data_IF_027513605665
#
_entry.id   IF_027513605665
#
_cell.length_a   1.000
_cell.length_b   1.000
_cell.length_c   1.000
_cell.angle_alpha   90.00
_cell.angle_beta   90.00
_cell.angle_gamma   90.00
#
_symmetry.space_group_name_H-M   'P 1'
#
loop_
_entity.id
_entity.type
_entity.pdbx_description
1 polymer ?
#
# COMPACT_ATOMS: atom_id res chain seq x y z
N UNK A 1 -19.45 9.96 30.64
CA UNK A 1 -18.31 10.79 30.09
C UNK A 1 -17.57 9.39 30.67
N UNK A 2 -17.29 8.68 30.26
CA UNK A 2 -15.09 8.29 30.46
C UNK A 2 -14.85 8.02 29.42
N UNK A 3 -13.15 8.38 29.43
CA UNK A 3 -12.16 7.50 28.44
C UNK A 3 -11.95 8.31 27.09
N UNK A 4 -11.51 9.46 27.44
CA UNK A 4 -10.58 10.57 26.06
C UNK A 4 -9.00 10.87 26.94
N UNK A 5 -8.72 9.59 28.05
CA UNK A 5 -7.34 10.00 28.47
C UNK A 5 -6.15 9.03 27.88
N UNK A 6 -6.45 7.98 27.53
CA UNK A 6 -5.29 7.10 26.95
C UNK A 6 -4.75 6.54 25.21
N UNK A 7 -5.25 7.71 24.56
CA UNK A 7 -5.58 6.86 23.44
C UNK A 7 -3.94 7.55 22.78
N UNK A 8 -3.70 6.28 22.33
CA UNK A 8 -1.95 6.70 21.29
C UNK A 8 -2.06 7.79 20.12
N UNK A 9 -1.31 8.98 19.86
CA UNK A 9 -1.32 9.65 18.61
C UNK A 9 -0.93 8.50 17.71
N UNK A 10 -1.21 9.39 16.04
CA UNK A 10 -1.20 8.42 15.22
C UNK A 10 0.19 8.24 15.23
N UNK A 11 0.97 9.23 15.25
CA UNK A 11 2.38 8.94 15.32
C UNK A 11 2.74 7.48 16.07
N UNK A 12 2.31 7.76 17.08
CA UNK A 12 2.70 6.39 18.00
C UNK A 12 2.04 5.46 17.54
N UNK A 13 1.30 5.49 17.07
CA UNK A 13 0.61 4.18 16.78
C UNK A 13 0.86 4.04 15.32
N UNK A 14 1.20 4.55 14.30
CA UNK A 14 2.19 4.19 12.94
C UNK A 14 3.69 3.73 13.25
N UNK A 15 4.21 4.29 14.04
CA UNK A 15 5.43 3.74 14.74
C UNK A 15 5.52 2.43 15.74
N UNK A 16 4.56 2.07 16.45
CA UNK A 16 3.90 0.90 17.21
C UNK A 16 3.68 -0.18 16.32
N UNK A 17 3.25 -0.01 15.16
CA UNK A 17 2.33 -0.87 13.89
C UNK A 17 3.82 -1.39 13.15
N UNK A 18 4.79 -0.37 12.70
CA UNK A 18 5.79 -0.58 11.95
C UNK A 18 7.00 -1.55 12.63
N UNK A 19 7.35 -1.12 14.15
CA UNK A 19 8.14 -1.71 14.80
C UNK A 19 7.64 -3.92 15.22
N UNK A 20 6.24 -3.94 15.38
CA UNK A 20 5.41 -5.09 15.37
C UNK A 20 5.44 -5.96 14.38
N UNK A 21 5.29 -4.70 12.66
CA UNK A 21 5.36 -5.43 11.62
C UNK A 21 6.53 -6.08 11.50
N UNK A 22 7.41 -5.40 11.60
CA UNK A 22 9.05 -5.75 11.35
C UNK A 22 9.64 -6.61 12.52
N UNK A 23 8.93 -6.94 13.46
CA UNK A 23 9.46 -7.68 14.24
C UNK A 23 8.43 -9.65 13.85
N UNK A 24 7.06 -9.11 13.09
CA UNK A 24 6.63 -10.26 13.10
C UNK A 24 6.94 -11.09 11.49
N UNK A 25 7.62 -10.32 10.73
CA UNK A 25 7.80 -10.20 9.72
C UNK A 25 9.25 -11.09 9.39
N UNK A 26 10.08 -10.42 10.61
CA UNK A 26 11.55 -11.18 11.16
C UNK A 26 11.39 -12.54 11.60
N UNK A 27 10.67 -12.78 12.47
CA UNK A 27 10.15 -14.41 12.59
C UNK A 27 9.59 -14.99 12.11
N UNK A 28 8.41 -14.87 11.06
CA UNK A 28 8.24 -15.10 10.10
C UNK A 28 9.06 -16.43 8.47
N UNK A 29 9.74 -15.02 8.64
CA UNK A 29 10.80 -15.32 7.24
C UNK A 29 11.82 -16.16 7.64
N UNK A 30 11.43 -17.28 7.35
CA UNK A 30 12.56 -18.97 7.96
C UNK A 30 14.07 -18.46 7.36
N UNK A 31 14.83 -18.67 8.30
CA UNK A 31 16.01 -19.75 7.81
C UNK A 31 16.44 -20.21 7.27
N UNK A 32 16.15 -21.60 6.63
CA UNK A 32 16.15 -23.29 6.09
C UNK A 32 17.38 -22.86 5.69
N UNK A 33 18.66 -23.26 6.55
CA UNK A 33 19.74 -23.49 5.47
C UNK A 33 20.12 -23.15 4.60
N UNK A 34 21.44 -23.65 3.99
CA UNK A 34 22.11 -23.30 2.40
C UNK A 34 21.00 -24.03 1.33
N UNK A 35 20.56 -23.38 0.65
CA UNK A 35 20.53 -22.45 -0.43
C UNK A 35 19.68 -21.63 0.11
N UNK A 36 18.63 -21.84 1.30
CA UNK A 36 17.40 -20.99 2.06
C UNK A 36 17.90 -19.64 2.48
N UNK A 37 19.19 -19.77 2.92
CA UNK A 37 19.84 -18.41 4.17
C UNK A 37 19.31 -17.14 2.67
N UNK A 38 20.17 -17.41 1.75
CA UNK A 38 20.33 -16.20 0.38
C UNK A 38 18.87 -15.65 0.30
N UNK A 39 17.91 -16.34 0.16
CA UNK A 39 17.00 -15.93 -0.27
C UNK A 39 15.89 -15.21 1.04
N UNK A 40 15.84 -16.44 2.61
CA UNK A 40 15.65 -15.59 3.65
C UNK A 40 16.17 -13.98 3.99
N UNK A 41 17.28 -13.78 3.77
CA UNK A 41 18.35 -12.96 3.74
C UNK A 41 17.82 -11.75 2.56
N UNK A 42 17.33 -11.77 1.46
CA UNK A 42 17.08 -10.91 0.85
C UNK A 42 15.46 -10.82 0.66
N UNK A 43 14.37 -11.50 1.32
CA UNK A 43 13.21 -11.18 1.66
C UNK A 43 13.25 -10.36 2.76
N UNK A 44 14.30 -10.58 3.90
CA UNK A 44 14.73 -9.78 5.12
C UNK A 44 15.12 -8.26 4.40
N UNK A 45 15.86 -8.50 3.48
CA UNK A 45 16.30 -7.20 3.09
C UNK A 45 14.96 -6.31 2.77
N UNK A 46 14.00 -6.83 1.96
CA UNK A 46 13.10 -5.89 1.39
C UNK A 46 11.74 -5.49 2.37
N UNK A 47 11.95 -6.68 3.39
CA UNK A 47 10.34 -6.26 4.45
C UNK A 47 11.25 -5.62 5.58
N UNK A 48 12.49 -5.81 6.00
CA UNK A 48 12.67 -4.83 6.76
C UNK A 48 13.83 -3.67 7.11
N UNK A 49 13.35 -3.03 5.55
CA UNK A 49 13.87 -1.81 5.44
C UNK A 49 13.08 -0.39 5.66
N UNK A 50 12.40 -0.38 6.76
CA UNK A 50 11.37 0.32 7.26
C UNK A 50 10.68 0.78 6.45
N UNK A 51 9.73 1.74 6.65
CA UNK A 51 8.84 2.37 6.03
C UNK A 51 7.67 2.14 6.91
N UNK A 52 6.36 3.88 6.63
CA UNK A 52 5.44 4.52 7.58
C UNK A 52 4.72 2.67 7.69
N UNK A 53 4.30 1.84 7.58
CA UNK A 53 3.63 0.71 7.09
C UNK A 53 1.77 1.10 7.07
N UNK A 54 1.73 2.12 6.27
CA UNK A 54 0.17 2.74 6.71
C UNK A 54 -0.71 1.46 5.98
N UNK A 55 -0.54 0.18 5.06
CA UNK A 55 -1.07 -0.79 4.70
C UNK A 55 -1.01 -1.32 5.86
N UNK A 56 -0.32 -2.37 6.43
CA UNK A 56 -0.85 -3.10 7.95
C UNK A 56 -1.14 -2.20 8.89
N UNK A 57 -1.00 -0.86 9.08
CA UNK A 57 -1.91 0.11 10.16
C UNK A 57 -3.49 0.27 9.56
N UNK A 58 -3.86 0.23 8.45
CA UNK A 58 -5.25 0.31 7.82
C UNK A 58 -5.81 -1.29 8.57
N UNK A 59 -5.18 -2.41 8.20
CA UNK A 59 -5.83 -3.45 8.43
C UNK A 59 -6.21 -3.48 9.86
N UNK A 60 -5.00 -3.05 11.16
CA UNK A 60 -4.94 -3.37 12.56
C UNK A 60 -6.12 -2.51 13.07
N UNK A 61 -6.43 -1.00 12.26
CA UNK A 61 -7.38 -0.09 12.84
C UNK A 61 -8.62 -0.51 12.36
N UNK A 62 -8.59 -0.98 11.12
CA UNK A 62 -10.20 -1.07 10.86
C UNK A 62 -10.32 -2.45 11.56
N UNK A 63 -10.03 -3.20 12.06
CA UNK A 63 -10.43 -4.75 12.74
C UNK A 63 -10.23 -4.26 14.27
N UNK A 64 -9.47 -2.96 14.57
CA UNK A 64 -10.16 -2.54 16.23
C UNK A 64 -11.62 -1.92 16.16
N UNK A 65 -11.99 -1.50 15.33
CA UNK A 65 -13.39 -0.77 15.29
C UNK A 65 -14.37 -2.25 15.56
N UNK A 66 -14.13 -3.15 15.44
CA UNK A 66 -14.77 -4.61 16.20
C UNK A 66 -14.25 -5.15 17.10
N UNK A 67 -13.91 -4.41 17.94
CA UNK A 67 -12.95 -5.00 18.86
C UNK A 67 -11.85 -6.21 19.11
N UNK A 68 -11.53 -6.99 17.23
CA UNK A 68 -10.52 -7.47 17.21
C UNK A 68 -8.57 -7.11 17.83
N UNK A 69 -8.08 -7.61 18.60
CA UNK A 69 -7.39 -7.06 18.90
C UNK A 69 -5.96 -7.31 17.90
N UNK A 70 -4.99 -6.19 18.40
CA UNK A 70 -4.07 -5.77 17.01
C UNK A 70 -3.19 -7.08 16.95
N UNK A 71 -2.46 -8.21 17.77
CA UNK A 71 -2.17 -9.33 17.83
C UNK A 71 -2.89 -10.22 16.75
N UNK A 72 -4.25 -9.88 16.61
CA UNK A 72 -5.02 -11.15 16.20
C UNK A 72 -4.92 -10.78 14.72
N UNK A 73 -4.67 -9.32 14.46
CA UNK A 73 -5.18 -8.74 13.07
C UNK A 73 -3.79 -8.97 12.74
N UNK A 74 -2.81 -8.96 13.22
CA UNK A 74 -1.11 -9.00 12.78
C UNK A 74 -1.04 -9.96 11.36
N UNK A 75 -1.59 -11.46 11.50
CA UNK A 75 -1.25 -12.08 10.24
C UNK A 75 -1.52 -11.61 9.29
N UNK A 76 -2.34 -11.07 8.93
CA UNK A 76 -3.00 -10.40 7.75
C UNK A 76 -2.53 -8.83 7.93
N UNK A 77 -2.20 -7.98 8.28
CA UNK A 77 -1.75 -6.87 8.34
C UNK A 77 -0.09 -7.02 7.86
N UNK A 78 0.62 -8.41 8.04
CA UNK A 78 1.81 -8.76 7.75
C UNK A 78 2.11 -9.37 6.28
N UNK A 79 0.74 -10.22 6.07
CA UNK A 79 0.60 -10.94 4.38
C UNK A 79 0.23 -9.78 3.50
N UNK A 80 -0.42 -8.47 3.66
CA UNK A 80 -0.46 -7.43 2.83
C UNK A 80 0.38 -7.16 3.01
N UNK A 81 1.64 -6.27 4.05
CA UNK A 81 3.17 -6.05 3.96
C UNK A 81 3.29 -6.64 2.86
N UNK A 82 3.77 -8.07 3.31
CA UNK A 82 4.81 -9.15 2.26
C UNK A 82 4.33 -8.88 0.78
N UNK A 83 2.85 -8.86 0.80
CA UNK A 83 2.63 -8.44 -1.22
C UNK A 83 3.12 -7.13 -1.54
N UNK A 84 2.80 -6.10 -0.69
CA UNK A 84 3.53 -4.68 -0.93
C UNK A 84 5.20 -4.67 -1.16
N UNK A 85 5.66 -5.31 -0.45
CA UNK A 85 6.98 -5.34 -0.60
C UNK A 85 7.63 -6.41 -1.59
N UNK A 86 6.86 -7.40 -2.45
CA UNK A 86 7.55 -8.44 -3.26
C UNK A 86 6.77 -7.37 -4.44
N UNK A 87 5.99 -6.58 -4.55
CA UNK A 87 5.62 -5.63 -5.52
C UNK A 87 6.67 -4.47 -5.94
N UNK A 88 7.38 -4.05 -4.90
CA UNK A 88 8.42 -3.33 -4.60
C UNK A 88 10.00 -3.74 -5.13
N UNK A 89 10.12 -5.04 -4.92
CA UNK A 89 11.45 -5.56 -5.02
C UNK A 89 11.37 -6.15 -6.86
N UNK A 90 10.22 -6.06 -7.41
CA UNK A 90 9.68 -6.80 -8.64
C UNK A 90 9.97 -5.24 -9.57
N UNK A 91 8.86 -4.16 -8.70
CA UNK A 91 9.27 -2.81 -9.78
C UNK A 91 10.68 -2.29 -9.74
N UNK A 92 11.42 -2.73 -8.60
CA UNK A 92 13.30 -2.06 -8.65
C UNK A 92 13.64 -2.77 -10.40
N UNK A 93 13.50 -3.70 -10.31
CA UNK A 93 14.46 -4.48 -11.73
C UNK A 93 14.22 -3.63 -12.36
N UNK A 94 15.48 -4.19 -13.55
CA UNK A 94 16.10 -3.37 -14.76
C UNK A 94 15.01 -3.04 -15.73
N UNK A 95 14.41 -4.43 -15.37
CA UNK A 95 12.71 -4.66 -16.84
C UNK A 95 11.57 -3.53 -16.03
N UNK A 96 11.83 -3.04 -15.07
CA UNK A 96 10.83 -2.43 -14.85
C UNK A 96 11.06 -0.75 -14.32
N UNK A 97 11.39 -0.21 -13.80
CA UNK A 97 11.57 0.88 -13.08
C UNK A 97 13.43 1.34 -12.79
N UNK A 98 13.87 0.01 -12.88
CA UNK A 98 15.16 0.50 -12.59
C UNK A 98 16.25 1.27 -11.95
N UNK A 99 15.61 0.98 -10.46
CA UNK A 99 16.05 1.85 -9.49
C UNK A 99 17.18 1.37 -8.62
N UNK A 100 17.81 2.06 -8.32
CA UNK A 100 19.69 1.03 -7.71
C UNK A 100 18.90 1.65 -6.36
N UNK A 101 18.20 2.35 -5.44
CA UNK A 101 18.45 2.51 -3.97
C UNK A 101 16.97 2.72 -3.78
N UNK A 102 16.43 2.23 -2.51
CA UNK A 102 14.85 2.58 -1.90
C UNK A 102 15.10 2.66 -0.45
N UNK A 103 14.25 3.53 0.32
CA UNK A 103 14.29 3.80 1.55
C UNK A 103 15.62 3.84 2.04
N UNK A 104 16.65 4.41 1.03
CA UNK A 104 17.83 5.16 1.57
C UNK A 104 18.94 3.50 1.40
N UNK A 105 18.76 2.87 1.14
CA UNK A 105 19.13 1.19 0.97
C UNK A 105 19.68 1.09 -0.46
N UNK A 106 20.59 0.09 -1.12
CA UNK A 106 20.17 -0.71 -2.30
C UNK A 106 19.14 -1.77 -2.45
N UNK A 107 18.20 -1.48 -3.57
CA UNK A 107 17.47 -2.27 -4.08
C UNK A 107 17.57 -4.22 -4.22
N UNK A 108 17.52 -5.05 -3.96
CA UNK A 108 17.68 -6.26 -3.97
C UNK A 108 18.34 -7.00 -4.43
N UNK A 109 18.03 -6.41 -5.93
CA UNK A 109 18.75 -6.76 -7.41
C UNK A 109 20.17 -6.19 -7.05
N UNK A 110 20.39 -5.29 -6.78
CA UNK A 110 21.97 -4.33 -6.29
C UNK A 110 22.50 -5.00 -5.24
N UNK A 111 21.67 -5.20 -4.54
CA UNK A 111 22.53 -5.83 -3.16
C UNK A 111 22.75 -7.24 -3.09
N UNK A 112 22.09 -8.31 -4.11
CA UNK A 112 22.11 -9.51 -4.33
C UNK A 112 22.35 -9.76 -5.90
N UNK A 113 21.12 -10.12 -6.49
CA UNK A 113 21.11 -9.98 -7.87
C UNK A 113 19.90 -10.06 -8.27
N UNK A 114 19.64 -10.74 -9.84
CA UNK A 114 18.11 -9.91 -10.54
C UNK A 114 17.32 -11.70 -10.10
N UNK A 115 18.27 -11.98 -10.61
CA UNK A 115 17.69 -13.93 -10.17
C UNK A 115 17.19 -14.03 -8.64
N UNK A 116 18.19 -13.44 -7.81
CA UNK A 116 17.86 -13.35 -6.14
C UNK A 116 16.62 -12.64 -6.03
N UNK A 117 16.21 -11.52 -6.52
CA UNK A 117 15.16 -10.39 -6.40
C UNK A 117 14.28 -10.55 -6.58
N UNK A 118 14.18 -11.76 -8.02
CA UNK A 118 12.82 -12.57 -8.52
C UNK A 118 12.33 -13.42 -7.82
N UNK A 119 12.93 -14.24 -7.61
CA UNK A 119 12.94 -15.45 -6.47
C UNK A 119 12.65 -14.74 -5.23
N UNK A 120 12.83 -13.76 -4.24
CA UNK A 120 12.70 -13.42 -3.08
C UNK A 120 11.25 -13.01 -3.46
N UNK A 121 10.80 -11.71 -4.67
CA UNK A 121 9.40 -11.39 -4.91
C UNK A 121 8.99 -12.66 -4.56
N UNK A 122 8.84 -13.87 -5.58
CA UNK A 122 7.58 -14.82 -5.22
C UNK A 122 7.28 -15.30 -4.17
N UNK A 123 8.76 -15.72 -3.26
CA UNK A 123 8.75 -15.99 -1.96
C UNK A 123 8.06 -15.04 -0.82
N UNK A 124 7.43 -13.89 -0.89
CA UNK A 124 7.08 -12.78 -0.27
C UNK A 124 5.61 -13.14 -0.60
N UNK A 125 5.74 -13.34 -2.17
CA UNK A 125 3.91 -13.27 -2.34
C UNK A 125 3.40 -14.46 -2.34
N UNK A 126 4.64 -15.73 -2.13
CA UNK A 126 3.77 -17.27 -1.98
C UNK A 126 3.60 -17.25 -0.22
N UNK A 127 4.17 -16.48 0.90
CA UNK A 127 4.38 -16.26 1.75
C UNK A 127 3.33 -15.41 2.39
N UNK A 128 2.57 -14.23 1.91
CA UNK A 128 1.48 -13.56 2.11
C UNK A 128 0.16 -14.59 2.02
N UNK A 129 -0.02 -15.84 0.71
CA UNK A 129 -1.25 -16.53 1.45
C UNK A 129 -0.81 -17.58 1.89
N UNK A 130 0.28 -17.86 2.18
CA UNK A 130 0.58 -18.99 3.57
C UNK A 130 0.12 -18.84 4.75
N UNK A 131 0.18 -17.52 5.48
CA UNK A 131 0.25 -16.36 6.35
C UNK A 131 -1.71 -16.80 6.67
N UNK A 132 -2.36 -15.92 5.80
CA UNK A 132 -3.92 -16.03 5.57
C UNK A 132 -4.39 -17.25 5.44
N UNK A 133 -3.62 -18.37 5.10
CA UNK A 133 -4.82 -19.98 4.76
C UNK A 133 -3.81 -20.65 6.26
N UNK A 134 -3.25 -19.89 7.22
CA UNK A 134 -2.66 -20.51 8.37
C UNK A 134 -3.84 -20.14 9.37
N UNK A 135 -4.25 -21.68 10.29
CA UNK A 135 -5.07 -21.09 11.33
C UNK A 135 -4.90 -20.31 12.60
N UNK A 136 -3.61 -20.18 12.52
CA UNK A 136 -3.21 -18.97 13.79
C UNK A 136 -3.78 -17.36 12.98
N UNK A 137 -4.17 -17.19 11.86
CA UNK A 137 -4.70 -16.12 11.23
C UNK A 137 -5.98 -15.85 11.54
N UNK A 138 -6.86 -17.07 11.50
CA UNK A 138 -8.18 -17.24 12.39
C UNK A 138 -8.53 -18.46 12.40
N UNK A 139 -9.19 -19.02 13.45
CA UNK A 139 -9.60 -20.25 13.89
C UNK A 139 -10.83 -20.72 12.86
N UNK A 140 -11.68 -19.93 11.96
CA UNK A 140 -12.82 -19.91 11.58
C UNK A 140 -12.44 -20.16 9.78
N UNK A 141 -12.34 -21.14 9.30
CA UNK A 141 -11.38 -21.45 7.66
C UNK A 141 -12.49 -20.38 6.46
N UNK A 142 -13.78 -20.12 6.94
CA UNK A 142 -14.25 -19.32 5.73
C UNK A 142 -13.92 -17.58 6.04
N UNK A 143 -13.44 -17.40 7.01
CA UNK A 143 -12.77 -15.43 7.17
C UNK A 143 -11.60 -16.07 6.74
N UNK A 144 -10.75 -17.03 6.55
CA UNK A 144 -9.04 -17.56 5.81
C UNK A 144 -9.55 -17.57 4.62
N UNK A 145 -10.84 -18.24 4.08
CA UNK A 145 -11.20 -18.08 2.82
C UNK A 145 -11.25 -16.75 2.30
N UNK A 146 -12.31 -15.96 2.75
CA UNK A 146 -12.71 -14.52 2.31
C UNK A 146 -11.30 -13.54 2.23
N UNK A 147 -10.48 -13.42 3.21
CA UNK A 147 -9.03 -13.20 3.56
C UNK A 147 -7.70 -13.31 2.25
N UNK A 148 -8.41 -14.48 1.81
CA UNK A 148 -7.22 -15.27 0.55
C UNK A 148 -7.56 -14.77 -0.99
N UNK A 149 -8.73 -14.92 -0.69
CA UNK A 149 -9.81 -14.20 -1.93
C UNK A 149 -9.81 -13.20 -2.05
N UNK A 150 -9.53 -11.79 -1.39
CA UNK A 150 -10.11 -10.86 -1.16
C UNK A 150 -8.67 -9.96 -1.26
N UNK A 151 -7.37 -10.73 -0.95
CA UNK A 151 -5.99 -10.53 -1.58
C UNK A 151 -5.87 -10.64 -2.35
N UNK A 152 -5.89 -12.00 -3.07
CA UNK A 152 -5.55 -11.93 -4.34
C UNK A 152 -6.11 -11.50 -5.62
N UNK A 153 -7.23 -11.00 -5.17
CA UNK A 153 -8.31 -9.97 -6.51
C UNK A 153 -7.55 -8.61 -6.10
N UNK A 154 -7.20 -8.14 -5.32
CA UNK A 154 -7.03 -7.19 -4.79
C UNK A 154 -4.59 -6.77 -4.88
N UNK A 155 -4.00 -7.83 -4.78
CA UNK A 155 -2.95 -8.07 -5.52
C UNK A 155 -3.17 -8.61 -7.59
N UNK A 156 -3.91 -9.61 -7.78
CA UNK A 156 -3.93 -9.56 -9.20
C UNK A 156 -4.12 -8.85 -10.07
N UNK A 157 -4.81 -9.61 -10.85
CA UNK A 157 -5.17 -8.85 -13.13
C UNK A 157 -6.27 -7.51 -12.55
N UNK A 158 -7.04 -7.75 -11.56
CA UNK A 158 -7.81 -7.19 -11.44
C UNK A 158 -7.84 -6.12 -10.46
N UNK A 159 -6.67 -5.83 -9.51
CA UNK A 159 -5.71 -5.10 -8.69
C UNK A 159 -4.71 -4.22 -9.06
N UNK A 160 -3.76 -4.68 -8.07
CA UNK A 160 -2.60 -4.13 -8.13
C UNK A 160 -1.31 -4.56 -9.60
N UNK A 161 -1.57 -5.48 -10.01
CA UNK A 161 -0.57 -6.16 -11.26
C UNK A 161 -1.38 -5.57 -12.73
N UNK A 162 -2.73 -5.95 -12.82
CA UNK A 162 -3.52 -5.21 -13.71
C UNK A 162 -3.27 -3.98 -13.70
N UNK A 163 -3.15 -2.71 -12.82
CA UNK A 163 -2.60 -1.45 -12.55
C UNK A 163 -1.60 -1.53 -13.07
N UNK A 164 -0.51 -1.78 -12.39
CA UNK A 164 0.99 -2.15 -13.09
C UNK A 164 1.27 -2.20 -14.55
N UNK A 165 0.59 -3.15 -15.54
CA UNK A 165 0.45 -3.33 -16.39
C UNK A 165 0.15 -1.86 -17.25
N UNK A 166 -1.21 -1.36 -16.39
CA UNK A 166 -1.90 -0.30 -16.92
C UNK A 166 -0.76 0.82 -17.23
N UNK A 167 0.06 1.08 -15.92
CA UNK A 167 0.78 2.10 -15.73
C UNK A 167 2.06 1.65 -16.73
N UNK A 168 2.67 0.94 -17.25
CA UNK A 168 3.89 0.56 -18.08
C UNK A 168 3.10 0.80 -19.50
N UNK A 169 1.91 0.32 -20.04
CA UNK A 169 1.62 0.72 -21.23
C UNK A 169 1.00 2.38 -21.54
N UNK A 170 0.91 3.43 -20.01
CA UNK A 170 0.66 4.39 -19.77
C UNK A 170 2.27 5.13 -20.34
N UNK A 171 3.05 4.99 -20.12
CA UNK A 171 4.55 4.80 -20.45
C UNK A 171 5.12 4.84 -21.91
N UNK A 172 4.10 4.31 -22.67
CA UNK A 172 4.29 3.94 -24.00
C UNK A 172 4.95 2.95 -24.04
N UNK A 173 5.64 1.69 -23.27
CA UNK A 173 6.42 0.86 -23.67
C UNK A 173 5.75 -0.54 -24.45
N UNK A 174 4.53 -0.66 -24.85
CA UNK A 174 4.07 -1.51 -25.58
C UNK A 174 3.43 -1.02 -27.05
N UNK A 175 3.94 0.08 -27.11
CA UNK A 175 3.70 0.81 -28.47
C UNK A 175 4.63 0.45 -29.35
N UNK A 176 3.93 0.42 -30.72
CA UNK A 176 5.45 -0.42 -32.17
C UNK A 176 5.68 0.77 -32.20
N UNK A 177 6.94 1.05 -32.69
CA UNK A 177 7.68 1.66 -34.04
C UNK A 177 7.97 3.16 -33.03
N UNK A 178 7.62 3.80 -33.99
CA UNK A 178 8.26 5.66 -33.61
C UNK A 178 7.24 6.05 -32.22
N UNK A 179 5.85 5.74 -32.07
CA UNK A 179 5.66 5.73 -30.60
C UNK A 179 5.98 4.70 -28.76
N UNK A 180 6.74 4.05 -29.97
CA UNK A 180 7.73 3.18 -28.08
C UNK A 180 8.23 4.69 -27.65
N UNK A 181 7.61 3.79 -25.66
CA UNK A 181 8.24 4.85 -25.23
C UNK A 181 7.82 6.25 -25.31
N UNK A 182 6.85 6.71 -26.16
CA UNK A 182 6.05 7.73 -26.10
C UNK A 182 5.06 8.15 -25.17
N UNK A 183 4.50 8.36 -24.20
CA UNK A 183 3.66 8.58 -22.96
C UNK A 183 2.46 8.94 -23.46
N UNK A 184 1.48 8.01 -23.10
CA UNK A 184 -0.06 8.27 -23.34
C UNK A 184 -0.60 9.53 -22.82
N UNK A 185 -1.51 10.36 -23.38
CA UNK A 185 -2.23 11.60 -22.94
C UNK A 185 -3.64 10.31 -22.43
N UNK A 186 -3.71 10.11 -21.41
CA UNK A 186 -4.71 9.86 -20.98
C UNK A 186 -5.88 10.46 -20.32
N UNK A 187 -6.99 10.36 -20.13
CA UNK A 187 -7.92 11.50 -19.64
C UNK A 187 -7.99 10.90 -18.02
N UNK A 188 -8.88 11.44 -17.58
CA UNK A 188 -8.78 11.88 -16.03
C UNK A 188 -9.09 10.56 -15.51
N UNK A 189 -10.64 9.91 -16.18
CA UNK A 189 -10.89 8.52 -15.59
C UNK A 189 -10.28 7.59 -15.67
N UNK A 190 -9.29 7.27 -16.97
CA UNK A 190 -8.20 6.55 -17.17
C UNK A 190 -6.92 6.46 -15.59
N UNK A 191 -6.87 7.84 -15.69
CA UNK A 191 -5.72 8.22 -14.71
C UNK A 191 -5.93 7.50 -13.53
N UNK A 192 -7.40 7.84 -12.86
CA UNK A 192 -8.31 7.28 -11.98
C UNK A 192 -8.15 6.03 -11.40
N UNK A 193 -9.12 5.03 -12.73
CA UNK A 193 -8.98 3.88 -12.43
C UNK A 193 -7.28 3.11 -12.33
N UNK A 194 -6.03 3.61 -13.47
CA UNK A 194 -5.41 3.06 -13.37
C UNK A 194 -4.78 3.41 -11.76
N UNK A 195 -4.67 4.32 -11.16
CA UNK A 195 -4.17 4.60 -9.70
C UNK A 195 -4.94 4.00 -8.99
N UNK A 196 -6.67 3.69 -9.20
CA UNK A 196 -7.61 2.90 -8.00
C UNK A 196 -6.58 1.36 -8.25
N UNK A 197 -6.38 0.62 -9.67
CA UNK A 197 -5.62 -0.27 -9.19
C UNK A 197 -4.19 -1.00 -8.52
N UNK A 198 -3.66 0.14 -9.33
CA UNK A 198 -2.20 0.20 -8.63
C UNK A 198 -1.62 0.38 -7.03
N UNK A 199 -2.44 0.59 -6.56
CA UNK A 199 -2.44 1.84 -5.23
C UNK A 199 -3.63 1.55 -4.37
N UNK A 200 -4.77 1.91 -5.15
CA UNK A 200 -6.02 2.01 -3.94
C UNK A 200 -6.36 0.55 -3.97
N UNK A 201 -6.11 -0.62 -4.72
CA UNK A 201 -6.44 -2.26 -4.80
C UNK A 201 -6.49 -2.60 -3.29
N UNK A 202 -5.01 -2.26 -2.86
CA UNK A 202 -4.36 -2.71 -1.58
C UNK A 202 -4.60 -1.96 -0.17
N UNK A 203 -4.80 -0.73 -0.26
CA UNK A 203 -5.43 -0.13 0.85
C UNK A 203 -7.06 -0.52 0.78
N UNK A 204 -7.93 -0.43 -0.20
CA UNK A 204 -9.11 -1.07 0.38
C UNK A 204 -9.10 -2.65 0.38
N UNK A 205 -8.52 -3.39 0.23
CA UNK A 205 -8.25 -4.60 1.03
C UNK A 205 -7.97 -4.47 2.52
N UNK A 206 -6.72 -3.22 2.24
CA UNK A 206 -6.57 -3.61 4.31
C UNK A 206 -7.49 -3.13 5.06
N UNK A 207 -8.63 -2.34 5.10
CA UNK A 207 -9.76 -1.82 5.21
C UNK A 207 -10.96 -3.25 5.22
N UNK A 208 -10.55 -3.39 4.33
CA UNK A 208 -11.79 -4.92 4.01
C UNK A 208 -11.15 -6.00 4.65
N UNK A 209 -9.71 -6.44 5.25
CA UNK A 209 -9.55 -6.95 5.92
C UNK A 209 -9.96 -7.63 7.17
N UNK A 210 -9.56 -6.18 7.82
CA UNK A 210 -9.99 -5.58 9.07
C UNK A 210 -11.47 -6.39 9.11
N UNK A 211 -12.09 -5.22 8.40
CA UNK A 211 -13.61 -5.87 8.31
C UNK A 211 -14.03 -7.33 8.45
N UNK A 212 -12.99 -8.00 7.76
CA UNK A 212 -13.41 -9.53 7.66
C UNK A 212 -12.97 -10.62 8.91
N UNK A 213 -12.16 -9.67 9.50
CA UNK A 213 -11.74 -10.39 10.61
C UNK A 213 -12.42 -9.57 11.74
N UNK A 214 -13.15 -9.01 11.54
CA UNK A 214 -14.18 -8.35 12.52
C UNK A 214 -15.26 -8.84 12.37
N UNK A 215 -15.82 -9.92 11.58
CA UNK A 215 -17.10 -10.20 10.94
C UNK A 215 -17.90 -9.16 10.84
N UNK A 216 -17.44 -8.07 10.20
CA UNK A 216 -18.13 -6.50 10.40
C UNK A 216 -19.54 -7.27 9.49
N UNK A 217 -20.82 -6.38 9.82
CA UNK A 217 -22.39 -6.47 8.96
C UNK A 217 -21.60 -5.74 7.27
N UNK A 218 -22.56 -6.10 6.51
CA UNK A 218 -22.62 -5.51 5.04
C UNK A 218 -22.76 -3.61 4.77
N UNK A 219 -23.84 -3.47 6.03
CA UNK A 219 -23.28 -1.31 6.05
C UNK A 219 -22.05 -1.16 6.51
N UNK A 220 -21.48 -1.68 7.67
CA UNK A 220 -20.10 -1.37 8.36
C UNK A 220 -19.47 -2.04 7.05
N UNK A 221 -19.03 -3.06 6.29
CA UNK A 221 -17.90 -3.32 5.27
C UNK A 221 -18.29 -2.08 4.59
N UNK A 222 -19.54 -1.43 4.10
CA UNK A 222 -19.64 -0.85 2.78
C UNK A 222 -19.46 0.94 3.17
N UNK A 223 -19.38 1.02 4.51
CA UNK A 223 -18.99 2.41 4.93
C UNK A 223 -16.67 2.16 4.99
N UNK A 224 -16.33 0.70 5.13
CA UNK A 224 -15.15 1.06 5.29
C UNK A 224 -14.54 0.68 3.77
N UNK A 225 -15.56 0.64 2.69
CA UNK A 225 -14.85 0.53 1.54
C UNK A 225 -14.77 2.02 0.96
N UNK A 226 -16.29 2.77 1.49
CA UNK A 226 -16.03 4.30 0.70
C UNK A 226 -15.03 5.30 1.77
N UNK A 227 -14.44 4.63 2.73
CA UNK A 227 -13.33 5.78 3.47
C UNK A 227 -12.06 4.90 2.75
N UNK A 228 -11.85 3.79 2.19
CA UNK A 228 -10.47 3.20 1.46
C UNK A 228 -10.46 3.69 0.30
N UNK A 229 -11.69 3.98 -0.27
CA UNK A 229 -11.45 4.79 -1.86
C UNK A 229 -11.12 5.79 -1.53
N UNK A 230 -11.98 6.87 -0.72
CA UNK A 230 -11.49 8.24 -0.76
C UNK A 230 -9.94 8.22 -0.26
N UNK A 231 -9.28 7.32 0.85
CA UNK A 231 -7.89 7.43 1.06
C UNK A 231 -7.25 7.04 -0.01
N UNK A 232 -7.49 6.04 -0.34
CA UNK A 232 -6.60 5.35 -1.66
C UNK A 232 -6.58 6.62 -2.93
N UNK A 233 -7.57 7.43 -3.47
CA UNK A 233 -7.85 8.59 -3.92
C UNK A 233 -6.78 9.93 -3.56
N UNK A 234 -6.72 9.73 -2.57
CA UNK A 234 -6.44 11.47 -1.48
C UNK A 234 -4.67 10.76 -1.38
N UNK A 235 -4.72 9.48 -1.14
CA UNK A 235 -2.66 9.01 -1.36
C UNK A 235 -2.30 9.67 -2.91
N UNK A 236 -2.73 9.37 -3.61
CA UNK A 236 -2.07 8.50 -4.88
C UNK A 236 -1.84 10.68 -5.50
N UNK A 237 -3.17 11.93 -4.89
CA UNK A 237 -3.16 12.91 -5.33
C UNK A 237 -1.87 14.02 -4.16
N UNK A 238 -1.85 13.48 -2.95
CA UNK A 238 -1.15 13.53 -2.56
C UNK A 238 0.42 13.58 -2.76
N UNK A 239 0.65 12.37 -3.37
CA UNK A 239 2.36 11.41 -4.14
C UNK A 239 2.07 12.61 -5.18
N UNK A 240 1.34 12.61 -6.10
CA UNK A 240 1.16 13.76 -7.48
C UNK A 240 1.97 15.28 -6.93
N UNK A 241 1.07 15.59 -5.38
CA UNK A 241 1.35 17.16 -5.60
C UNK A 241 3.05 17.01 -4.74
N UNK A 242 3.09 15.99 -3.98
CA UNK A 242 4.76 16.28 -3.63
C UNK A 242 5.29 16.35 -4.51
N UNK A 243 5.66 15.72 -5.47
CA UNK A 243 6.36 15.09 -6.89
C UNK A 243 6.43 16.88 -7.26
N UNK A 244 5.62 17.13 -7.82
CA UNK A 244 5.70 18.53 -8.83
C UNK A 244 5.88 19.74 -7.33
N UNK A 245 5.67 19.78 -6.27
CA UNK A 245 6.13 20.79 -5.22
C UNK A 245 7.40 20.43 -4.76
N UNK A 246 8.08 19.60 -4.63
CA UNK A 246 9.21 19.13 -4.64
C UNK A 246 10.23 19.78 -5.51
N UNK A 247 9.88 19.61 -6.70
CA UNK A 247 10.63 20.24 -7.97
C UNK A 247 11.00 21.94 -7.54
N UNK A 248 10.11 22.71 -7.06
CA UNK A 248 9.81 24.03 -6.61
C UNK A 248 10.61 24.67 -5.22
N UNK A 249 11.43 23.40 -4.65
CA UNK A 249 11.22 23.53 -2.89
C UNK A 249 13.08 23.03 -2.67
N UNK A 250 13.58 22.29 -3.53
CA UNK A 250 14.96 21.49 -3.00
C UNK A 250 15.91 21.35 -4.01
N UNK A 251 16.84 21.46 -4.48
CA UNK A 251 18.04 21.35 -4.86
C UNK A 251 18.66 20.24 -3.96
N UNK A 252 18.79 18.94 -3.86
CA UNK A 252 19.33 17.58 -3.69
C UNK A 252 18.64 16.19 -3.59
N UNK A 253 17.38 16.19 -4.51
CA UNK A 253 16.99 14.94 -4.66
C UNK A 253 16.06 14.69 -5.86
N UNK A 254 16.58 13.77 -6.76
CA UNK A 254 15.40 13.05 -7.75
C UNK A 254 13.93 13.30 -7.88
N UNK A 255 13.95 14.75 -7.87
CA UNK A 255 12.15 15.05 -7.76
C UNK A 255 12.01 15.22 -9.41
N UNK A 256 10.78 14.97 -9.77
CA UNK A 256 10.29 15.13 -11.14
C UNK A 256 10.65 13.64 -11.62
N UNK A 257 10.77 12.79 -11.16
CA UNK A 257 10.49 11.34 -11.88
C UNK A 257 9.36 11.38 -12.94
N UNK A 258 7.93 11.52 -12.46
CA UNK A 258 7.18 11.10 -13.23
C UNK A 258 6.93 12.30 -14.20
N UNK A 259 7.26 13.73 -13.88
CA UNK A 259 7.21 14.65 -15.70
C UNK A 259 8.02 14.47 -15.95
N UNK A 260 9.51 14.00 -15.50
CA UNK A 260 10.60 13.30 -17.01
C UNK A 260 10.07 12.52 -17.10
N UNK A 261 9.59 11.50 -17.05
CA UNK A 261 9.18 10.15 -17.19
C UNK A 261 7.46 10.39 -18.62
N UNK A 262 7.15 11.44 -18.21
CA UNK A 262 5.55 11.84 -19.00
C UNK A 262 4.68 11.44 -18.27
N UNK A 263 4.76 11.13 -16.94
CA UNK A 263 3.55 10.44 -16.34
C UNK A 263 1.96 11.26 -16.27
N UNK A 264 1.24 10.40 -16.97
CA UNK A 264 -0.41 11.34 -16.32
C UNK A 264 -0.60 11.74 -15.27
N UNK A 265 -0.80 12.48 -14.99
CA UNK A 265 -0.99 12.56 -13.34
C UNK A 265 -2.32 13.57 -12.84
N UNK A 266 -2.92 13.23 -11.94
CA UNK A 266 -4.04 13.97 -11.82
C UNK A 266 -4.14 15.89 -11.55
N UNK A 267 -3.18 15.77 -10.81
CA UNK A 267 -2.47 17.45 -10.86
C UNK A 267 -2.49 17.87 -12.34
N UNK A 268 -1.77 16.99 -13.27
CA UNK A 268 -1.19 17.66 -14.48
C UNK A 268 -2.66 18.30 -15.07
N UNK A 269 -3.78 17.34 -14.79
CA UNK A 269 -5.25 17.43 -15.20
C UNK A 269 -5.39 18.30 -14.45
N UNK A 270 -5.67 18.25 -13.39
CA UNK A 270 -6.64 19.53 -12.58
C UNK A 270 -6.41 20.67 -12.00
N UNK A 271 -4.54 20.90 -12.45
CA UNK A 271 -3.82 21.99 -11.66
C UNK A 271 -3.21 21.57 -10.23
N UNK A 272 -2.66 22.26 -9.75
CA UNK A 272 -2.55 22.13 -7.98
C UNK A 272 -3.61 22.82 -7.06
N UNK A 273 -3.90 23.64 -7.83
CA UNK A 273 -5.41 24.14 -6.81
C UNK A 273 -6.67 23.33 -7.13
N UNK A 274 -7.02 22.69 -7.91
CA UNK A 274 -7.62 21.79 -8.15
C UNK A 274 -7.62 20.37 -7.61
N UNK A 275 -5.98 19.75 -7.82
CA UNK A 275 -5.86 19.00 -6.67
C UNK A 275 -5.91 18.95 -5.45
N UNK A 276 -5.42 19.66 -4.98
CA UNK A 276 -5.96 20.15 -3.74
C UNK A 276 -7.13 20.70 -2.82
N UNK A 277 -8.35 20.89 -3.87
CA UNK A 277 -9.46 21.08 -3.16
C UNK A 277 -10.19 19.46 -3.33
N UNK A 278 -9.42 18.85 -4.30
CA UNK A 278 -10.42 17.26 -4.54
C UNK A 278 -9.40 16.32 -3.20
N UNK A 279 -8.53 17.03 -2.91
CA UNK A 279 -7.65 16.37 -1.99
C UNK A 279 -8.62 16.68 -0.71
N UNK A 280 -9.28 17.95 -0.50
CA UNK A 280 -9.50 18.31 0.92
C UNK A 280 -11.14 17.69 0.39
N UNK A 281 -12.10 17.53 -0.10
CA UNK A 281 -13.00 17.03 -0.95
C UNK A 281 -13.02 15.23 -0.27
N UNK A 282 -12.14 14.81 -0.59
CA UNK A 282 -11.74 13.40 -0.76
C UNK A 282 -11.27 12.79 1.04
N UNK A 283 -10.73 14.02 1.90
CA UNK A 283 -10.47 13.60 3.27
C UNK A 283 -11.94 13.85 4.15
N UNK A 284 -12.53 14.58 3.27
CA UNK A 284 -13.90 15.29 3.99
C UNK A 284 -15.09 14.08 3.95
N UNK A 285 -15.04 13.17 2.77
CA UNK A 285 -15.61 12.27 2.50
C UNK A 285 -14.84 10.59 3.11
N UNK A 286 -14.11 10.69 3.54
CA UNK A 286 -13.48 9.63 4.43
C UNK A 286 -13.85 9.81 6.09
N UNK A 287 -13.68 10.69 6.31
CA UNK A 287 -14.24 10.78 7.49
C UNK A 287 -15.70 10.75 7.40
N UNK A 288 -16.47 11.21 6.77
CA UNK A 288 -18.26 10.95 6.67
C UNK A 288 -18.17 9.61 6.77
N UNK A 289 -17.26 8.85 5.97
CA UNK A 289 -17.79 7.38 6.02
C UNK A 289 -17.50 6.59 6.89
N UNK A 290 -16.99 7.28 7.93
CA UNK A 290 -16.83 6.80 9.57
C UNK A 290 -17.50 7.41 10.06
N UNK A 291 -18.91 8.01 10.15
CA UNK A 291 -19.45 9.08 11.07
C UNK A 291 -20.03 7.77 12.17
N UNK A 292 -20.69 6.68 11.59
CA UNK A 292 -21.47 5.88 12.77
C UNK A 292 -20.33 4.81 13.31
N UNK A 293 -19.11 4.63 13.12
CA UNK A 293 -18.07 4.41 13.74
C UNK A 293 -17.91 5.42 15.34
N UNK A 294 -17.66 6.52 15.49
CA UNK A 294 -17.82 7.68 16.49
C UNK A 294 -16.67 7.52 16.62
N UNK A 295 -15.86 7.66 18.19
CA UNK A 295 -14.68 8.04 18.40
C UNK A 295 -13.80 6.71 18.35
N UNK A 296 -14.57 5.87 18.17
CA UNK A 296 -13.89 4.35 17.59
C UNK A 296 -12.51 4.68 16.23
N UNK A 297 -13.71 5.38 15.59
CA UNK A 297 -12.63 5.55 14.18
C UNK A 297 -11.76 6.46 14.14
N UNK A 298 -11.52 7.23 15.04
CA UNK A 298 -10.18 8.40 15.77
C UNK A 298 -9.09 7.82 14.99
N UNK A 299 -8.17 7.49 14.72
CA UNK A 299 -7.01 6.63 14.05
C UNK A 299 -7.02 6.71 12.78
N UNK A 300 -8.30 6.49 12.01
CA UNK A 300 -8.38 6.11 10.92
C UNK A 300 -8.78 7.55 10.45
N UNK A 301 -9.76 7.94 11.03
CA UNK A 301 -9.76 9.33 10.24
C UNK A 301 -8.61 10.68 10.24
N UNK A 302 -7.73 10.42 11.50
CA UNK A 302 -6.27 10.88 11.63
C UNK A 302 -5.74 10.41 10.47
N UNK A 303 -5.47 9.40 9.89
CA UNK A 303 -4.83 8.63 9.08
C UNK A 303 -4.85 9.42 7.81
N UNK A 304 -6.35 9.59 7.82
CA UNK A 304 -7.00 10.08 6.49
C UNK A 304 -6.30 11.28 5.96
N UNK A 305 -6.22 12.69 7.22
CA UNK A 305 -5.68 14.13 7.28
C UNK A 305 -3.95 13.96 7.00
N UNK A 306 -3.46 12.75 7.64
CA UNK A 306 -2.14 12.71 7.52
C UNK A 306 -1.74 11.82 5.84
N UNK A 307 -2.13 11.15 5.19
CA UNK A 307 -2.18 11.17 4.05
C UNK A 307 -2.51 12.46 3.16
N UNK A 308 -3.32 13.51 3.79
CA UNK A 308 -3.49 14.56 3.02
C UNK A 308 -2.66 15.63 3.32
N UNK A 309 -1.85 15.68 4.34
CA UNK A 309 -0.71 16.60 4.55
C UNK A 309 0.79 16.17 4.58
N UNK A 310 0.80 15.17 3.73
CA UNK A 310 2.44 14.64 3.12
C UNK A 310 3.08 16.12 2.92
N UNK A 311 3.77 16.40 3.57
CA UNK A 311 5.00 16.89 3.49
C UNK A 311 6.41 16.55 3.24
N UNK A 312 6.63 14.92 3.08
CA UNK A 312 7.63 14.34 3.18
C UNK A 312 7.67 13.03 2.89
#
# INVERSE_FOLDING_TARGET
>A
MPASENRPSLAVALATTADSVAAWLDGAIACSGAPGARLSAAMRHATLAGGKRLRPFLVIESAALFGVPSHAAMPAAAALECIHCYSLVHDDLPAMDNDDMRRGRPTVHRAYDEATAILAGDGLLTLAFEILADDATDADPAVRLALVASLARAAGVAGMIGGQMLDLAAEGRFAEGAAHGVPLDLPADSIIELQAMKTGALLRHACEAGALLGRASPPERASLDRYARAVGRAFQIADDLLDVEGEAGLVGKAVGKDAAAGKATLVGKLGIEGARAELARLVSEAEAALADFGSAATLLVEAAYFIADRRN
#
